data_IF_122759945847
#
_entry.id   IF_122759945847
#
_cell.length_a   1.000
_cell.length_b   1.000
_cell.length_c   1.000
_cell.angle_alpha   90.00
_cell.angle_beta   90.00
_cell.angle_gamma   90.00
#
_symmetry.space_group_name_H-M   'P 1'
#
loop_
_entity.id
_entity.type
_entity.pdbx_description
1 polymer ?
#
# COMPACT_ATOMS: atom_id res chain seq x y z
N UNK A 1 1.56 -1.72 -5.24
CA UNK A 1 1.71 -2.18 -4.70
C UNK A 1 0.20 -2.11 -3.89
N UNK A 2 -1.12 -3.46 -4.70
CA UNK A 2 -1.79 -3.64 -4.23
C UNK A 2 -1.80 -4.92 -2.93
N UNK A 3 -2.35 -4.19 -1.63
CA UNK A 3 -2.17 -5.27 -0.49
C UNK A 3 -3.73 -5.69 -0.87
N UNK A 4 -3.51 -7.08 -1.28
CA UNK A 4 -4.73 -7.32 -0.96
C UNK A 4 -4.72 -8.26 0.17
N UNK A 5 -6.15 -8.03 0.51
CA UNK A 5 -7.10 -9.17 1.31
C UNK A 5 -7.09 -9.10 2.91
N UNK A 6 -8.33 -9.30 3.67
CA UNK A 6 -8.39 -9.65 4.81
C UNK A 6 -9.32 -8.86 5.40
N UNK A 7 -10.51 -9.82 6.11
CA UNK A 7 -11.59 -9.90 6.20
C UNK A 7 -10.92 -9.04 7.87
N UNK A 8 -10.81 -7.55 7.69
CA UNK A 8 -10.30 -6.84 8.86
C UNK A 8 -11.77 -7.82 10.28
N UNK A 9 -10.71 -8.29 11.42
CA UNK A 9 -11.28 -8.15 12.70
C UNK A 9 -12.12 -6.94 12.93
N UNK A 10 -13.21 -6.39 12.87
CA UNK A 10 -13.40 -5.45 13.51
C UNK A 10 -14.33 -5.35 14.84
N UNK A 11 -13.67 -5.31 15.85
CA UNK A 11 -13.79 -4.86 16.86
C UNK A 11 -15.17 -3.76 17.59
N UNK A 12 -16.03 -4.15 18.63
CA UNK A 12 -17.15 -3.13 18.70
C UNK A 12 -17.03 -3.03 19.60
N UNK A 13 -17.28 -1.84 20.03
CA UNK A 13 -17.61 -0.99 20.99
C UNK A 13 -19.23 -0.23 21.77
N UNK A 14 -19.31 -0.08 22.50
CA UNK A 14 -20.56 0.83 22.67
C UNK A 14 -20.54 2.15 22.99
N UNK A 15 -20.85 3.13 22.40
CA UNK A 15 -20.73 4.84 22.59
C UNK A 15 -20.45 5.42 24.04
N UNK A 16 -21.29 4.48 25.01
CA UNK A 16 -20.74 4.88 26.67
C UNK A 16 -19.56 5.19 26.79
N UNK A 17 -18.85 3.29 26.26
CA UNK A 17 -17.67 3.12 25.98
C UNK A 17 -16.45 4.02 25.63
N UNK A 18 -16.83 4.05 24.55
CA UNK A 18 -16.36 5.15 23.37
C UNK A 18 -15.75 6.27 24.19
N UNK A 19 -17.06 6.93 24.49
CA UNK A 19 -16.75 8.41 25.18
C UNK A 19 -15.51 8.46 26.27
N UNK A 20 -16.06 7.25 27.24
CA UNK A 20 -15.29 7.26 28.43
C UNK A 20 -13.92 6.91 28.23
N UNK A 21 -13.38 6.35 27.11
CA UNK A 21 -12.00 5.65 26.99
C UNK A 21 -11.49 6.27 25.65
N UNK A 22 -12.08 7.33 24.80
CA UNK A 22 -11.96 7.39 23.72
C UNK A 22 -10.92 7.90 23.16
N UNK A 23 -9.53 8.32 23.37
CA UNK A 23 -8.08 8.84 23.42
C UNK A 23 -7.52 7.40 23.38
N UNK A 24 -7.34 6.40 24.67
CA UNK A 24 -6.48 5.21 24.56
C UNK A 24 -7.34 4.28 23.81
N UNK A 25 -8.93 4.21 23.19
CA UNK A 25 -8.96 2.97 21.99
C UNK A 25 -8.73 3.85 20.88
N UNK A 26 -8.52 5.36 20.32
CA UNK A 26 -8.09 5.91 19.14
C UNK A 26 -6.42 5.18 19.58
N UNK A 27 -5.83 5.60 19.94
CA UNK A 27 -4.12 4.89 20.14
C UNK A 27 -4.18 3.63 19.22
N UNK A 28 -5.14 2.66 20.35
CA UNK A 28 -5.05 1.36 20.37
C UNK A 28 -5.01 0.47 18.56
N UNK A 29 -6.61 1.81 18.38
CA UNK A 29 -6.15 1.57 16.86
C UNK A 29 -5.52 1.95 15.87
N UNK A 30 -4.50 2.81 16.55
CA UNK A 30 -3.39 3.25 15.52
C UNK A 30 -2.11 2.49 15.55
N UNK A 31 -1.72 2.05 17.11
CA UNK A 31 -0.66 1.06 16.95
C UNK A 31 -1.29 -0.41 16.50
N UNK A 32 -2.26 -0.96 16.53
CA UNK A 32 -2.84 -2.05 16.13
C UNK A 32 -3.44 -2.08 15.13
N UNK A 33 -3.67 -1.26 14.63
CA UNK A 33 -4.53 -1.12 12.80
C UNK A 33 -5.51 -2.05 12.55
N UNK A 34 -6.26 -2.64 14.01
CA UNK A 34 -7.09 -2.86 14.26
C UNK A 34 -8.50 -2.17 14.10
N UNK A 35 -9.35 -2.24 13.19
CA UNK A 35 -11.01 -1.01 12.95
C UNK A 35 -11.46 -1.44 14.21
N UNK A 36 -12.18 -0.32 14.97
CA UNK A 36 -12.98 -0.01 15.87
C UNK A 36 -14.50 0.30 14.86
N UNK A 37 -15.64 -0.47 15.45
CA UNK A 37 -16.82 0.25 15.19
C UNK A 37 -17.87 0.71 16.26
N UNK A 38 -17.80 1.84 16.31
CA UNK A 38 -18.76 2.23 17.49
C UNK A 38 -20.31 2.12 17.43
N UNK A 39 -21.22 1.36 17.97
CA UNK A 39 -22.31 1.41 18.27
C UNK A 39 -23.43 2.10 19.33
N UNK A 40 -24.50 2.74 19.12
CA UNK A 40 -25.95 2.93 19.75
C UNK A 40 -26.95 1.99 19.50
N UNK A 41 -26.89 1.80 21.03
CA UNK A 41 -28.00 1.04 21.16
C UNK A 41 -28.60 -0.68 20.23
N UNK A 42 -26.94 -1.04 20.43
CA UNK A 42 -26.78 -2.32 18.91
C UNK A 42 -26.62 -1.75 18.03
N UNK A 43 -26.99 -0.54 17.10
CA UNK A 43 -26.90 -0.26 16.01
C UNK A 43 -25.39 0.17 15.56
N UNK A 44 -24.69 0.09 14.61
CA UNK A 44 -23.70 0.69 14.21
C UNK A 44 -23.96 2.35 14.04
N UNK A 45 -22.63 3.14 14.73
CA UNK A 45 -23.37 4.63 13.78
C UNK A 45 -21.70 4.93 13.50
N UNK A 46 -20.74 4.62 13.90
CA UNK A 46 -19.25 5.22 13.26
C UNK A 46 -18.62 3.97 12.95
N UNK A 47 -17.16 4.20 12.58
CA UNK A 47 -15.93 3.37 11.91
C UNK A 47 -15.04 4.37 12.49
N UNK A 48 -13.72 3.63 13.17
CA UNK A 48 -12.43 4.43 13.35
C UNK A 48 -11.67 3.45 12.78
N UNK A 49 -11.00 3.62 12.12
CA UNK A 49 -10.04 3.40 11.18
C UNK A 49 -8.12 4.01 11.56
N UNK A 50 -7.32 2.98 11.22
CA UNK A 50 -5.80 3.84 11.74
C UNK A 50 -5.66 4.68 10.53
N UNK A 51 -4.87 6.10 11.07
CA UNK A 51 -4.26 7.06 10.20
C UNK A 51 -3.94 6.66 9.00
N UNK A 52 -3.64 6.60 8.11
CA UNK A 52 -2.89 6.68 6.83
C UNK A 52 -1.66 7.18 7.50
N UNK A 53 -0.39 6.16 6.92
CA UNK A 53 0.57 7.25 7.20
C UNK A 53 1.08 8.08 6.21
N UNK A 54 1.63 9.40 6.72
CA UNK A 54 1.89 10.61 5.82
C UNK A 54 2.85 10.12 4.80
N UNK A 55 2.72 9.67 3.80
CA UNK A 55 3.28 9.63 2.75
C UNK A 55 3.35 10.79 2.08
N UNK A 56 4.29 11.76 2.23
CA UNK A 56 4.89 12.69 1.32
C UNK A 56 5.08 11.76 0.17
N UNK A 57 4.67 11.63 -0.79
CA UNK A 57 4.67 10.33 -2.31
C UNK A 57 6.04 10.67 -2.41
N UNK A 58 7.05 9.94 -1.90
CA UNK A 58 8.19 9.43 -2.32
C UNK A 58 8.20 8.30 -3.90
N UNK A 59 7.50 9.17 -4.71
CA UNK A 59 6.93 8.38 -6.08
C UNK A 59 8.40 7.75 -6.57
N UNK A 60 8.65 6.30 -6.25
CA UNK A 60 9.92 6.03 -6.61
C UNK A 60 9.97 5.19 -7.99
N UNK A 61 8.18 5.31 -8.55
CA UNK A 61 8.26 4.74 -10.19
C UNK A 61 8.69 5.76 -10.96
N UNK A 62 9.52 5.89 -11.93
CA UNK A 62 10.22 6.78 -13.09
C UNK A 62 10.97 7.85 -11.42
N UNK A 63 11.09 7.24 -10.79
CA UNK A 63 12.52 8.18 -10.39
C UNK A 63 13.77 8.62 -10.58
N UNK A 64 14.38 8.15 -11.88
CA UNK A 64 14.96 8.07 -12.94
C UNK A 64 14.80 7.98 -14.51
N UNK A 65 13.39 8.68 -14.45
CA UNK A 65 13.27 8.68 -15.94
C UNK A 65 14.01 10.42 -16.34
N UNK A 66 14.50 10.21 -17.29
CA UNK A 66 14.86 11.22 -17.98
C UNK A 66 16.65 11.47 -17.87
N UNK A 67 17.04 10.50 -16.76
CA UNK A 67 18.45 10.29 -16.56
C UNK A 67 19.48 9.54 -17.45
N UNK A 68 18.72 8.83 -18.04
CA UNK A 68 19.30 8.48 -19.60
C UNK A 68 19.55 8.53 -20.83
N UNK A 69 20.23 8.26 -21.72
CA UNK A 69 20.49 8.80 -23.21
C UNK A 69 20.70 7.40 -23.75
N UNK A 70 20.25 7.73 -25.04
CA UNK A 70 20.77 6.38 -26.44
C UNK A 70 21.32 7.06 -26.83
N UNK A 71 22.49 6.08 -26.63
CA UNK A 71 23.92 6.96 -27.71
C UNK A 71 24.41 5.90 -28.67
N UNK A 72 23.40 4.77 -29.25
CA UNK A 72 23.60 4.14 -29.91
C UNK A 72 22.85 3.16 -30.39
N UNK A 73 22.73 2.09 -31.34
CA UNK A 73 22.21 1.26 -31.66
C UNK A 73 21.77 0.22 -30.82
N UNK A 74 20.67 -0.19 -29.87
CA UNK A 74 20.55 -0.36 -28.86
C UNK A 74 19.88 -2.01 -29.41
N UNK A 75 19.50 -1.96 -30.59
CA UNK A 75 18.38 -3.01 -31.09
C UNK A 75 19.22 -4.03 -31.95
N UNK A 76 20.57 -3.63 -33.47
CA UNK A 76 20.93 -4.87 -33.39
C UNK A 76 21.94 -5.29 -32.70
N UNK A 77 22.46 -6.62 -32.98
CA UNK A 77 23.27 -7.37 -32.18
C UNK A 77 24.64 -7.08 -32.27
N UNK A 78 25.57 -6.98 -30.99
CA UNK A 78 27.01 -6.48 -31.21
C UNK A 78 28.09 -7.56 -31.83
N UNK A 79 27.26 -8.40 -32.34
CA UNK A 79 28.33 -9.35 -33.36
C UNK A 79 27.78 -9.94 -34.71
N UNK A 80 28.32 -10.47 -35.51
CA UNK A 80 27.71 -10.54 -36.68
C UNK A 80 26.62 -12.29 -36.50
N UNK A 81 25.81 -11.78 -37.19
CA UNK A 81 24.43 -12.35 -37.16
C UNK A 81 24.77 -13.99 -37.54
N UNK A 82 25.79 -13.97 -38.36
CA UNK A 82 26.12 -15.47 -38.91
C UNK A 82 27.16 -16.47 -37.91
N UNK A 83 27.86 -15.56 -36.60
CA UNK A 83 27.75 -15.79 -35.43
C UNK A 83 27.18 -16.21 -33.92
N UNK A 84 25.75 -15.71 -34.15
CA UNK A 84 25.10 -16.40 -33.23
C UNK A 84 24.34 -17.73 -33.95
N UNK A 85 24.88 -18.91 -32.96
CA UNK A 85 25.15 -20.00 -32.87
C UNK A 85 23.34 -20.64 -32.91
N UNK A 86 22.30 -19.61 -32.17
CA UNK A 86 20.85 -19.89 -32.22
C UNK A 86 20.49 -19.49 -33.94
N UNK A 87 21.02 -19.24 -34.90
CA UNK A 87 20.65 -19.02 -36.18
C UNK A 87 21.42 -20.02 -37.17
N UNK A 88 22.57 -21.20 -36.61
CA UNK A 88 22.81 -21.67 -37.65
C UNK A 88 22.14 -22.78 -37.69
N UNK A 89 21.76 -23.41 -38.96
CA UNK A 89 21.22 -24.39 -39.51
C UNK A 89 22.00 -25.63 -40.65
#
# INVERSE_FOLDING_TARGET
>A
MKLGKGKKSIQEVAISEFKAKCLALLEEVNKTKVSLRVTRRGRPIAEVIPASPNLEERNWLGSMADSMEITGDVVSPVIEIQEIEALKH
#
